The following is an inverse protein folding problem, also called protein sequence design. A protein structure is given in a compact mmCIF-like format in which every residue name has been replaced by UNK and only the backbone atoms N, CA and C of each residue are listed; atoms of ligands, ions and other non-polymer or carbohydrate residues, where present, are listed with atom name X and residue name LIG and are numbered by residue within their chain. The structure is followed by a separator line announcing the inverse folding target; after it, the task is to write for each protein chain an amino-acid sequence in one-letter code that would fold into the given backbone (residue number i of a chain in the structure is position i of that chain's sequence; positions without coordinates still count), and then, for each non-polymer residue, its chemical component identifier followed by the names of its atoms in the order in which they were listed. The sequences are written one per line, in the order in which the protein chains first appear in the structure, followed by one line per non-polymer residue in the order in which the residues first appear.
data_IF_407322574825
#
_entry.id   IF_407322574825
#
_cell.length_a   1.000
_cell.length_b   1.000
_cell.length_c   1.000
_cell.angle_alpha   90.00
_cell.angle_beta   90.00
_cell.angle_gamma   90.00
#
_symmetry.space_group_name_H-M   'P 1'
#
loop_
_entity.id
_entity.type
_entity.pdbx_description
1 polymer ?
#
# COMPACT_ATOMS: atom_id res chain seq x y z
N UNK A 1 10.50 -8.11 23.32
CA UNK A 1 9.21 -7.96 22.09
C UNK A 1 9.83 -7.78 20.75
N UNK A 2 9.18 -8.35 19.37
CA UNK A 2 10.06 -8.10 18.20
C UNK A 2 8.78 -8.53 17.98
N UNK A 3 9.22 -7.42 16.27
CA UNK A 3 7.78 -6.98 15.35
C UNK A 3 8.59 -7.23 13.88
N UNK A 4 7.56 -7.88 13.21
CA UNK A 4 8.09 -7.43 11.58
C UNK A 4 6.41 -7.19 10.68
N UNK A 5 6.64 -6.00 9.93
CA UNK A 5 5.79 -5.22 9.73
C UNK A 5 6.45 -5.95 7.74
N UNK A 6 5.60 -6.48 7.24
CA UNK A 6 6.13 -6.96 5.49
C UNK A 6 4.41 -6.22 5.12
N UNK A 7 4.66 -4.92 4.14
CA UNK A 7 4.11 -4.52 3.33
C UNK A 7 4.58 -4.13 1.97
N UNK A 8 3.53 -5.35 1.38
CA UNK A 8 3.45 -5.05 -0.09
C UNK A 8 2.80 -3.52 -0.67
N UNK A 9 3.03 -2.99 -1.59
CA UNK A 9 2.43 -2.12 -2.72
C UNK A 9 1.33 -2.53 -3.95
N UNK A 10 0.59 -2.69 -3.71
CA UNK A 10 -0.54 -2.93 -4.87
C UNK A 10 -1.08 -4.03 -5.15
N UNK A 11 -0.87 -5.08 -3.94
CA UNK A 11 -1.23 -6.53 -3.50
C UNK A 11 -2.67 -7.32 -4.20
N UNK A 12 -3.04 -7.64 -4.72
CA UNK A 12 -4.32 -7.86 -5.50
C UNK A 12 -4.59 -9.21 -4.15
N UNK A 13 -5.83 -8.88 -3.55
CA UNK A 13 -5.97 -9.69 -2.81
C UNK A 13 -6.61 -11.72 -3.95
N UNK A 14 -7.43 -11.02 -4.76
CA UNK A 14 -7.68 -11.65 -5.70
C UNK A 14 -6.81 -12.53 -6.25
N UNK A 15 -5.63 -12.28 -6.21
CA UNK A 15 -4.81 -12.67 -7.39
C UNK A 15 -3.98 -13.90 -6.36
N UNK A 16 -3.92 -13.96 -4.56
CA UNK A 16 -3.51 -15.17 -3.70
C UNK A 16 -4.56 -15.98 -3.70
N UNK A 17 -3.73 -17.49 -3.56
CA UNK A 17 -4.13 -18.54 -4.11
C UNK A 17 -4.20 -18.88 -2.22
N UNK A 18 -4.50 -18.52 -1.12
CA UNK A 18 -5.34 -18.63 0.12
C UNK A 18 -6.66 -18.01 0.33
N UNK A 19 -6.97 -17.00 -0.85
CA UNK A 19 -8.39 -16.30 -1.11
C UNK A 19 -8.69 -16.69 -2.61
N UNK A 20 -8.36 -17.79 -3.01
CA UNK A 20 -8.91 -18.61 -3.83
C UNK A 20 -8.45 -18.67 -5.13
N UNK A 21 -7.70 -17.85 -5.60
CA UNK A 21 -6.75 -17.77 -6.56
C UNK A 21 -6.22 -18.78 -6.99
N UNK A 22 -6.55 -19.73 -8.81
CA UNK A 22 -6.27 -20.99 -9.05
C UNK A 22 -5.09 -20.28 -10.31
N UNK A 23 -4.51 -19.08 -10.60
CA UNK A 23 -4.20 -18.95 -11.71
C UNK A 23 -2.31 -18.26 -11.74
N UNK A 24 -2.35 -17.63 -10.52
CA UNK A 24 -1.11 -17.34 -9.66
C UNK A 24 -0.15 -18.52 -9.06
N UNK A 25 1.14 -18.65 -8.70
CA UNK A 25 1.39 -18.98 -8.08
C UNK A 25 2.26 -18.46 -6.57
N UNK A 26 1.46 -18.42 -5.36
CA UNK A 26 1.89 -17.88 -4.07
C UNK A 26 1.81 -19.14 -3.59
N UNK A 27 2.43 -20.27 -3.06
CA UNK A 27 2.55 -21.44 -2.43
C UNK A 27 2.93 -20.42 -1.04
N UNK A 28 4.05 -19.21 -1.07
CA UNK A 28 4.14 -18.89 0.39
C UNK A 28 3.36 -18.36 0.98
N UNK A 29 2.42 -17.62 0.91
CA UNK A 29 1.15 -17.02 0.73
C UNK A 29 0.42 -18.13 1.64
N UNK A 30 0.03 -19.09 1.13
CA UNK A 30 -0.48 -20.08 1.52
C UNK A 30 -0.03 -21.33 2.66
N UNK A 31 1.44 -21.18 2.55
CA UNK A 31 2.21 -21.31 4.10
C UNK A 31 1.71 -20.20 4.73
N UNK A 32 2.02 -19.01 4.44
CA UNK A 32 1.61 -17.83 5.89
C UNK A 32 0.23 -18.06 6.83
N UNK A 33 -0.49 -18.78 5.45
CA UNK A 33 -2.15 -18.58 5.97
C UNK A 33 -2.21 -19.62 7.32
N UNK A 34 -0.95 -20.74 7.14
CA UNK A 34 -1.08 -22.14 8.27
C UNK A 34 -0.76 -21.37 9.44
N UNK A 35 0.55 -20.54 8.99
CA UNK A 35 1.03 -19.83 10.16
C UNK A 35 0.57 -18.40 10.95
N UNK A 36 -0.58 -18.41 10.48
CA UNK A 36 -1.17 -16.99 11.04
C UNK A 36 -2.39 -16.96 11.06
N UNK A 37 -3.16 -15.76 11.41
CA UNK A 37 -4.94 -15.64 11.11
C UNK A 37 -4.77 -14.67 9.77
N UNK A 38 -5.96 -15.18 9.28
CA UNK A 38 -6.08 -14.52 7.68
C UNK A 38 -7.46 -13.96 7.80
N UNK A 39 -7.51 -12.89 7.39
CA UNK A 39 -8.35 -11.90 7.42
C UNK A 39 -9.52 -11.94 6.57
N UNK A 40 -10.58 -12.23 6.64
CA UNK A 40 -11.91 -12.63 5.24
C UNK A 40 -12.09 -10.97 4.52
N UNK A 41 -12.16 -10.03 5.66
CA UNK A 41 -12.92 -8.72 5.44
C UNK A 41 -12.08 -7.29 5.97
N UNK A 42 -10.94 -7.49 5.46
CA UNK A 42 -9.78 -6.33 5.91
C UNK A 42 -9.99 -5.39 4.71
N UNK A 43 -10.04 -3.88 4.64
CA UNK A 43 -10.14 -2.91 3.92
C UNK A 43 -8.91 -1.92 4.24
N UNK A 44 -8.90 -1.34 3.09
CA UNK A 44 -7.90 -0.05 2.93
C UNK A 44 -8.92 1.33 3.54
N UNK A 45 -8.13 2.18 4.24
CA UNK A 45 -8.86 3.25 4.11
C UNK A 45 -8.72 4.43 3.13
N UNK A 46 -7.44 4.90 3.25
CA UNK A 46 -7.10 6.47 2.34
C UNK A 46 -6.79 5.36 0.83
N UNK A 47 -6.79 6.06 -0.15
CA UNK A 47 -6.01 5.30 -1.13
C UNK A 47 -5.69 6.58 -2.18
N UNK A 48 -4.56 6.33 -3.19
CA UNK A 48 -3.55 5.16 -2.87
C UNK A 48 -2.45 5.26 -2.21
N UNK A 49 -1.24 5.02 -2.55
CA UNK A 49 0.12 4.50 -1.86
C UNK A 49 0.47 5.57 -0.49
N UNK A 50 0.68 6.43 -0.78
CA UNK A 50 1.34 7.35 0.22
C UNK A 50 0.32 7.84 1.42
N UNK A 51 -0.98 8.20 0.61
CA UNK A 51 -2.29 8.33 1.63
C UNK A 51 -2.39 7.41 2.63
N UNK A 52 -2.54 5.87 1.85
CA UNK A 52 -2.26 4.62 2.73
C UNK A 52 -1.30 4.66 4.17
N UNK A 53 0.14 5.07 3.17
CA UNK A 53 0.94 5.25 4.25
C UNK A 53 0.56 6.09 5.91
N UNK A 54 0.49 7.06 4.83
CA UNK A 54 0.13 7.92 6.08
C UNK A 54 -0.59 7.64 7.56
N UNK A 55 -2.10 7.04 6.78
CA UNK A 55 -2.58 6.14 7.65
C UNK A 55 -1.79 5.23 8.56
N UNK A 56 -1.19 4.33 8.07
CA UNK A 56 -0.13 3.42 8.74
C UNK A 56 0.77 3.73 9.70
N UNK A 57 1.05 4.98 9.52
CA UNK A 57 1.78 5.91 10.55
C UNK A 57 1.02 6.37 11.41
N UNK A 58 -0.38 7.05 11.05
CA UNK A 58 -1.11 7.74 12.40
C UNK A 58 -2.29 7.37 12.55
N UNK A 59 -2.97 5.58 11.86
CA UNK A 59 -3.83 4.80 12.61
C UNK A 59 -5.14 6.11 12.20
N UNK A 60 -5.33 6.95 11.21
CA UNK A 60 -6.41 8.24 11.27
C UNK A 60 -6.72 8.14 9.43
N UNK A 61 -8.06 8.60 8.98
CA UNK A 61 -8.48 8.80 7.55
C UNK A 61 -8.20 9.70 7.29
N UNK A 62 -6.94 9.66 5.95
CA UNK A 62 -6.28 10.72 5.45
C UNK A 62 -6.82 11.77 4.19
N UNK A 63 -7.64 10.55 3.65
CA UNK A 63 -8.28 10.79 2.23
C UNK A 63 -9.23 12.09 2.70
N UNK A 64 -9.99 12.28 3.82
CA UNK A 64 -10.83 13.23 4.65
C UNK A 64 -10.52 14.60 4.46
N UNK A 65 -9.19 14.68 4.73
CA UNK A 65 -8.72 15.90 4.65
C UNK A 65 -7.43 16.52 4.29
N UNK A 66 -6.54 15.59 3.45
CA UNK A 66 -5.71 15.73 2.84
C UNK A 66 -5.07 14.77 1.28
N UNK A 67 -4.62 15.48 0.42
CA UNK A 67 -4.56 14.60 -0.82
C UNK A 67 -3.18 13.77 -0.12
N UNK A 68 -2.19 13.52 -1.49
CA UNK A 68 -0.51 12.96 -0.83
C UNK A 68 0.21 13.98 -0.58
N UNK A 69 0.76 13.89 0.57
CA UNK A 69 1.50 14.69 1.24
C UNK A 69 2.69 14.28 2.33
N UNK A 70 3.22 15.29 3.06
CA UNK A 70 3.86 14.70 4.31
C UNK A 70 3.25 14.28 5.40
N UNK A 71 4.04 13.82 6.43
CA UNK A 71 3.71 13.94 7.88
C UNK A 71 3.93 15.03 8.50
N UNK A 72 2.56 15.20 9.07
CA UNK A 72 2.63 16.45 9.74
C UNK A 72 2.89 16.64 10.47
N UNK A 73 3.51 17.69 11.22
CA UNK A 73 4.07 18.13 12.77
C UNK A 73 3.00 17.40 13.79
N UNK A 74 1.79 17.50 13.81
CA UNK A 74 0.55 17.43 14.40
C UNK A 74 0.60 15.86 14.86
N UNK A 75 0.80 15.11 13.60
CA UNK A 75 0.22 13.86 13.49
C UNK A 75 0.90 12.64 14.46
N UNK A 76 0.63 11.66 14.87
CA UNK A 76 0.62 10.87 15.75
C UNK A 76 0.96 9.52 14.99
N UNK A 77 2.59 9.91 14.57
CA UNK A 77 3.31 8.82 13.87
C UNK A 77 3.69 7.41 14.71
N UNK A 78 3.29 6.57 14.66
CA UNK A 78 3.45 5.30 14.87
C UNK A 78 5.13 4.84 15.40
N UNK A 79 6.05 4.63 14.02
CA UNK A 79 7.18 4.45 14.44
C UNK A 79 7.61 5.39 15.69
N UNK A 80 7.86 6.45 15.77
CA UNK A 80 8.00 7.75 16.24
C UNK A 80 7.59 7.45 17.42
N UNK A 81 6.39 7.19 17.92
CA UNK A 81 5.73 6.79 19.41
C UNK A 81 6.33 5.33 19.75
N UNK A 82 6.80 4.95 18.70
CA UNK A 82 7.88 3.38 19.23
C UNK A 82 8.90 4.03 19.72
N UNK A 83 9.65 4.32 18.83
CA UNK A 83 10.69 5.16 18.73
C UNK A 83 11.02 5.88 20.42
N UNK A 84 10.17 6.36 20.72
CA UNK A 84 9.88 7.45 21.95
C UNK A 84 9.84 6.51 22.84
N UNK A 85 9.42 5.47 22.84
CA UNK A 85 8.94 4.31 24.26
C UNK A 85 10.46 3.49 24.20
N UNK A 86 11.85 3.47 23.47
CA UNK A 86 12.49 3.17 23.64
C UNK A 86 12.29 1.78 22.63
N UNK A 87 11.20 1.46 21.80
CA UNK A 87 11.50 0.23 20.77
C UNK A 87 12.49 0.87 19.32
N UNK A 88 13.52 0.42 19.06
CA UNK A 88 14.17 0.43 17.83
C UNK A 88 13.04 0.16 16.91
N UNK A 89 13.02 1.10 15.91
CA UNK A 89 12.47 1.30 14.70
C UNK A 89 13.39 1.22 13.01
N UNK A 90 13.28 0.50 12.86
CA UNK A 90 13.85 0.42 11.21
C UNK A 90 13.21 0.37 9.96
N UNK A 91 13.24 1.17 9.05
CA UNK A 91 12.67 0.76 8.01
C UNK A 91 13.61 0.10 6.70
N UNK A 92 13.24 -0.67 5.99
CA UNK A 92 13.99 -1.01 4.78
C UNK A 92 12.98 -1.02 3.34
N UNK A 93 13.09 -0.47 2.56
CA UNK A 93 12.25 0.12 1.60
C UNK A 93 12.96 0.70 0.09
N UNK A 94 12.12 0.24 -1.09
CA UNK A 94 12.54 0.59 -2.61
C UNK A 94 11.20 1.61 -3.03
N UNK A 95 10.59 2.06 -1.72
CA UNK A 95 9.44 2.94 -2.39
C UNK A 95 10.34 4.25 -2.68
N UNK A 96 10.39 4.73 -4.06
CA UNK A 96 10.98 6.13 -4.17
C UNK A 96 9.97 7.64 -3.53
N UNK A 97 9.01 7.49 -3.64
CA UNK A 97 8.24 8.43 -3.02
C UNK A 97 8.26 8.73 -1.61
N UNK A 98 9.18 8.56 -1.08
CA UNK A 98 9.75 8.88 0.24
C UNK A 98 11.10 10.02 0.04
N UNK A 99 11.49 9.81 -0.88
CA UNK A 99 12.65 10.70 -1.04
C UNK A 99 12.18 12.23 -2.10
N UNK A 100 10.83 12.41 -2.46
CA UNK A 100 10.35 13.46 -2.98
C UNK A 100 10.05 14.31 -1.83
N UNK A 101 9.96 15.68 -2.12
CA UNK A 101 9.63 16.90 -1.69
C UNK A 101 8.58 16.08 -0.23
N UNK A 102 7.55 16.01 -0.49
CA UNK A 102 6.54 15.71 0.93
C UNK A 102 6.87 14.39 1.43
N UNK A 103 7.71 13.35 0.75
CA UNK A 103 7.80 12.38 1.43
C UNK A 103 8.72 11.98 2.27
N UNK A 104 10.33 12.82 2.13
CA UNK A 104 10.90 12.90 3.47
C UNK A 104 10.61 12.81 4.68
N UNK A 105 9.55 13.22 5.07
CA UNK A 105 8.66 12.93 6.69
C UNK A 105 8.23 11.99 7.17
N UNK A 106 8.27 10.95 6.21
CA UNK A 106 8.20 9.60 6.94
C UNK A 106 9.29 8.77 7.31
N UNK A 107 10.62 8.40 6.52
CA UNK A 107 11.63 7.78 6.79
C UNK A 107 12.07 8.27 8.28
N UNK A 108 12.24 9.57 8.21
CA UNK A 108 12.66 10.07 9.67
C UNK A 108 11.65 9.85 10.66
N UNK A 109 11.03 9.31 11.09
CA UNK A 109 9.74 8.99 11.79
C UNK A 109 10.75 7.69 12.65
N UNK A 110 11.49 6.82 11.92
CA UNK A 110 12.02 5.73 12.22
C UNK A 110 13.04 5.90 12.75
N UNK A 111 14.27 5.01 13.58
CA UNK A 111 15.52 5.42 14.05
C UNK A 111 16.52 5.15 13.20
N UNK A 112 16.36 4.16 11.94
CA UNK A 112 17.33 4.27 11.20
C UNK A 112 16.41 3.81 10.06
N UNK A 113 16.71 4.01 8.61
CA UNK A 113 16.20 2.98 7.46
C UNK A 113 17.17 3.10 6.63
N UNK A 114 17.17 2.18 5.62
CA UNK A 114 17.41 1.95 4.49
C UNK A 114 16.90 2.15 3.00
N UNK A 115 17.56 2.66 2.05
CA UNK A 115 16.66 2.79 0.61
C UNK A 115 17.44 2.20 -0.60
N UNK A 116 16.58 1.61 -0.90
CA UNK A 116 16.87 0.52 -2.00
C UNK A 116 16.42 1.77 -3.48
N UNK A 117 16.96 1.98 -4.46
CA UNK A 117 16.66 2.42 -5.64
C UNK A 117 16.64 1.62 -6.78
N UNK A 118 15.49 2.37 -7.54
CA UNK A 118 15.95 1.82 -9.25
C UNK A 118 14.36 1.64 -9.50
N UNK A 119 13.53 1.68 -8.53
CA UNK A 119 11.79 0.71 -9.16
C UNK A 119 11.47 2.10 -9.81
N UNK A 120 10.18 2.25 -10.76
CA UNK A 120 9.61 2.80 -11.21
C UNK A 120 10.47 4.18 -12.47
N UNK A 121 10.29 4.96 -12.43
CA UNK A 121 10.56 6.33 -12.51
C UNK A 121 11.59 7.01 -11.79
N UNK A 122 12.19 6.58 -10.44
CA UNK A 122 13.03 6.73 -9.64
C UNK A 122 13.79 7.56 -10.19
N UNK A 123 14.79 8.71 -10.34
CA UNK A 123 15.74 9.49 -11.13
C UNK A 123 16.99 9.13 -10.12
N UNK A 124 17.26 7.38 -10.23
CA UNK A 124 17.98 7.41 -9.54
C UNK A 124 19.55 6.64 -10.41
N UNK A 125 19.75 6.45 -12.03
CA UNK A 125 20.64 6.51 -12.55
C UNK A 125 20.83 7.37 -13.82
N UNK A 126 22.04 8.26 -13.66
CA UNK A 126 22.21 9.52 -14.89
C UNK A 126 22.53 8.97 -16.01
N UNK A 127 21.74 9.48 -16.88
CA UNK A 127 21.96 9.51 -18.45
C UNK A 127 21.59 11.07 -19.19
N UNK A 128 22.86 11.60 -19.87
CA UNK A 128 22.41 12.80 -19.99
C UNK A 128 22.32 12.48 -21.70
N UNK A 129 22.90 11.49 -22.47
CA UNK A 129 21.83 11.29 -23.68
C UNK A 129 20.57 11.14 -24.22
N UNK A 130 20.37 11.24 -25.35
CA UNK A 130 18.68 10.61 -25.61
C UNK A 130 18.80 9.76 -25.20
N UNK A 131 17.68 9.16 -24.78
CA UNK A 131 16.71 7.87 -24.34
C UNK A 131 15.54 7.38 -25.23
N UNK A 132 15.57 6.25 -25.83
CA UNK A 132 14.23 6.24 -26.79
C UNK A 132 13.58 5.38 -25.84
N UNK A 133 12.41 5.32 -26.07
CA UNK A 133 11.49 4.18 -25.65
C UNK A 133 11.46 3.01 -26.33
N UNK A 134 11.23 2.13 -26.47
CA UNK A 134 10.89 0.75 -27.03
C UNK A 134 9.51 0.96 -27.47
N UNK A 135 8.93 0.16 -28.41
CA UNK A 135 7.84 0.52 -28.85
C UNK A 135 6.90 -0.35 -27.48
N UNK A 136 6.26 0.25 -27.00
CA UNK A 136 5.20 -0.47 -25.85
C UNK A 136 3.91 -0.13 -25.83
N UNK A 137 2.78 -0.96 -25.07
CA UNK A 137 1.54 -0.74 -24.85
C UNK A 137 1.48 0.61 -23.75
N UNK A 138 0.16 0.97 -23.47
CA UNK A 138 0.58 1.10 -21.78
C UNK A 138 1.46 2.11 -21.69
N UNK A 139 1.91 2.75 -20.39
CA UNK A 139 2.66 3.85 -19.82
C UNK A 139 4.21 2.98 -20.60
N UNK A 140 5.34 4.10 -20.38
CA UNK A 140 6.86 4.05 -20.33
C UNK A 140 7.59 5.25 -20.25
N UNK A 141 8.36 5.56 -19.68
CA UNK A 141 8.98 6.45 -18.63
C UNK A 141 10.48 6.34 -18.92
N UNK A 142 11.58 7.29 -19.83
CA UNK A 142 12.43 7.37 -20.24
C UNK A 142 13.79 6.69 -18.68
N UNK A 143 13.49 7.52 -17.69
CA UNK A 143 13.89 7.11 -16.10
C UNK A 143 13.68 5.89 -15.68
N UNK A 144 13.02 5.19 -16.23
CA UNK A 144 12.57 4.01 -15.75
C UNK A 144 13.56 2.89 -17.28
N UNK A 145 13.25 3.23 -18.11
CA UNK A 145 14.14 2.41 -19.29
C UNK A 145 15.58 2.75 -18.60
N UNK A 146 16.24 3.32 -18.41
CA UNK A 146 17.55 3.92 -18.18
C UNK A 146 18.13 2.64 -16.75
N UNK A 147 17.02 2.98 -15.54
CA UNK A 147 16.94 1.83 -14.40
C UNK A 147 16.82 0.65 -14.63
N UNK A 148 15.90 0.01 -15.42
CA UNK A 148 15.77 -1.39 -16.39
C UNK A 148 17.24 -1.93 -16.16
N UNK A 149 18.39 -1.51 -17.15
CA UNK A 149 19.77 -1.60 -17.57
C UNK A 149 20.22 -2.14 -16.18
N UNK A 150 19.65 -1.93 -15.07
CA UNK A 150 20.83 -2.04 -13.74
C UNK A 150 20.02 -2.69 -12.80
N UNK A 151 19.24 -2.98 -12.96
CA UNK A 151 18.01 -3.94 -12.03
C UNK A 151 18.06 -5.14 -12.89
N UNK A 152 17.98 -5.30 -14.26
CA UNK A 152 17.98 -6.94 -15.08
C UNK A 152 18.41 -7.90 -14.89
N UNK A 153 17.65 -9.08 -14.42
CA UNK A 153 17.93 -10.27 -13.70
C UNK A 153 18.01 -10.63 -12.45
N UNK A 154 18.76 -11.79 -12.09
CA UNK A 154 18.64 -12.20 -10.49
C UNK A 154 19.69 -11.33 -9.97
N UNK A 155 19.56 -11.29 -8.45
CA UNK A 155 20.61 -10.57 -7.59
C UNK A 155 20.69 -8.82 -7.48
N UNK A 156 19.65 -8.60 -8.70
CA UNK A 156 19.84 -6.87 -9.31
C UNK A 156 18.53 -6.24 -9.08
N UNK A 157 17.42 -7.01 -8.58
CA UNK A 157 16.39 -6.37 -8.50
C UNK A 157 15.81 -5.94 -7.25
N UNK A 158 15.05 -4.82 -6.81
CA UNK A 158 14.98 -3.74 -5.92
C UNK A 158 14.64 -4.34 -4.93
N UNK A 159 13.12 -5.32 -5.20
CA UNK A 159 12.74 -6.03 -3.91
C UNK A 159 13.90 -7.07 -3.63
N UNK A 160 14.86 -8.08 -4.34
CA UNK A 160 15.79 -8.68 -3.97
C UNK A 160 16.57 -8.33 -2.92
N UNK A 161 16.84 -6.73 -3.16
CA UNK A 161 17.84 -5.95 -1.75
C UNK A 161 17.21 -5.93 -0.74
N UNK A 162 15.99 -4.86 -1.11
CA UNK A 162 15.57 -5.17 0.50
C UNK A 162 14.98 -6.22 1.20
N UNK A 163 15.01 -7.10 0.64
CA UNK A 163 14.66 -8.59 1.75
C UNK A 163 16.49 -9.03 2.15
N UNK A 164 17.36 -9.02 1.03
CA UNK A 164 18.80 -8.88 1.42
C UNK A 164 19.09 -8.00 2.81
N UNK A 165 19.10 -6.92 3.00
CA UNK A 165 19.20 -5.81 3.96
C UNK A 165 18.25 -6.44 5.18
N UNK A 166 16.72 -6.89 4.72
CA UNK A 166 16.48 -7.37 5.89
C UNK A 166 16.71 -8.65 6.33
N UNK A 167 17.37 -9.36 6.40
CA UNK A 167 17.81 -10.47 6.42
C UNK A 167 19.35 -10.48 7.28
N UNK A 168 19.93 -9.17 6.55
CA UNK A 168 21.24 -8.63 7.15
C UNK A 168 20.49 -8.11 8.60
N UNK A 169 19.58 -6.93 8.90
CA UNK A 169 19.12 -6.80 10.06
C UNK A 169 18.68 -7.83 10.67
N UNK A 170 18.20 -8.69 10.22
CA UNK A 170 17.71 -10.30 11.48
C UNK A 170 18.66 -10.59 11.70
N UNK A 171 20.23 -10.58 10.62
CA UNK A 171 20.85 -11.70 11.32
C UNK A 171 21.91 -11.25 12.29
N UNK A 172 22.15 -9.44 12.18
CA UNK A 172 23.05 -8.32 13.20
C UNK A 172 22.12 -8.13 14.98
N UNK A 173 20.81 -8.22 14.74
CA UNK A 173 19.71 -7.95 15.68
C UNK A 173 19.33 -9.60 15.99
N UNK A 174 20.12 -10.53 15.83
CA UNK A 174 19.21 -11.58 16.20
C UNK A 174 18.86 -11.98 18.08
N UNK A 175 20.04 -11.54 18.32
CA UNK A 175 20.24 -11.56 20.19
C UNK A 175 19.44 -10.32 20.52
N UNK A 176 19.10 -9.62 20.02
CA UNK A 176 18.16 -7.97 20.28
C UNK A 176 16.56 -8.29 20.58
N UNK A 177 16.30 -7.85 21.47
CA UNK A 177 14.70 -7.37 21.97
C UNK A 177 14.20 -6.07 21.69
N UNK A 178 13.06 -5.96 21.90
CA UNK A 178 12.72 -4.72 21.79
C UNK A 178 12.64 -3.67 19.87
N UNK A 179 12.06 -4.35 18.67
CA UNK A 179 12.45 -3.44 17.97
C UNK A 179 11.26 -4.00 17.04
N UNK A 180 11.06 -3.06 16.08
CA UNK A 180 9.98 -2.88 14.90
C UNK A 180 10.82 -3.23 13.81
N UNK A 181 11.09 -4.19 12.71
CA UNK A 181 11.74 -4.16 11.66
C UNK A 181 10.29 -3.56 10.25
N UNK A 182 10.32 -2.81 9.75
CA UNK A 182 9.19 -2.60 8.76
C UNK A 182 10.23 -2.85 7.33
N UNK A 183 9.77 -4.05 6.56
CA UNK A 183 10.07 -4.05 5.33
C UNK A 183 8.97 -4.05 4.42
N UNK A 184 9.28 -2.83 3.65
CA UNK A 184 8.17 -2.50 2.48
C UNK A 184 9.23 -2.16 1.11
N UNK A 185 8.46 -3.71 0.42
CA UNK A 185 9.08 -3.73 -1.25
C UNK A 185 8.06 -2.85 -1.79
N UNK A 186 8.34 -2.39 -3.01
CA UNK A 186 7.12 -1.66 -3.93
C UNK A 186 6.60 -2.35 -4.73
N UNK A 187 7.02 -3.82 -4.86
CA UNK A 187 6.78 -5.02 -6.13
C UNK A 187 5.23 -5.22 -5.09
N UNK A 188 4.06 -5.79 -5.64
CA UNK A 188 3.87 -6.09 -7.27
C UNK A 188 3.41 -4.78 -8.19
N UNK A 189 3.67 -3.78 -7.38
CA UNK A 189 3.42 -2.55 -8.18
C UNK A 189 3.90 -2.28 -9.74
N UNK A 190 2.78 -1.57 -10.20
CA UNK A 190 4.15 -1.26 -11.98
C UNK A 190 5.17 -0.72 -11.94
N UNK A 191 5.77 -0.70 -12.90
CA UNK A 191 6.00 -1.56 -13.93
C UNK A 191 6.10 -2.65 -13.78
N UNK A 192 5.41 -3.78 -14.16
CA UNK A 192 5.35 -5.32 -13.79
C UNK A 192 6.68 -6.04 -14.50
N UNK A 193 8.02 -5.59 -13.76
CA UNK A 193 9.16 -5.86 -14.32
C UNK A 193 9.96 -7.10 -13.77
N UNK A 194 9.47 -8.40 -14.16
CA UNK A 194 10.44 -9.83 -13.12
C UNK A 194 11.17 -10.11 -14.00
N UNK A 195 12.47 -10.97 -13.24
CA UNK A 195 13.18 -11.75 -14.13
C UNK A 195 12.94 -12.96 -14.64
N UNK A 196 13.31 -13.14 -16.07
CA UNK A 196 12.89 -14.19 -17.06
C UNK A 196 12.33 -16.02 -16.00
N UNK A 197 13.10 -15.72 -15.10
CA UNK A 197 12.37 -17.23 -14.53
C UNK A 197 11.35 -17.20 -13.90
N UNK A 198 10.52 -15.91 -13.70
CA UNK A 198 9.26 -15.80 -13.29
C UNK A 198 8.37 -15.46 -14.44
N UNK A 199 8.98 -14.71 -15.53
CA UNK A 199 8.63 -14.99 -16.73
C UNK A 199 7.98 -15.89 -17.24
N UNK A 200 8.87 -16.60 -17.62
CA UNK A 200 8.83 -18.01 -18.05
C UNK A 200 7.65 -19.03 -17.39
N UNK A 201 6.99 -18.93 -16.30
CA UNK A 201 6.25 -19.19 -15.41
C UNK A 201 4.83 -19.11 -15.73
N UNK A 202 4.85 -18.00 -16.24
CA UNK A 202 3.13 -17.51 -16.52
C UNK A 202 3.69 -17.33 -18.87
N UNK A 203 3.74 -18.62 -19.55
CA UNK A 203 4.18 -18.34 -20.94
C UNK A 203 2.64 -18.25 -21.42
N UNK A 204 2.83 -17.05 -22.54
CA UNK A 204 1.70 -16.86 -23.37
C UNK A 204 2.24 -16.85 -25.00
N UNK A 205 1.34 -16.94 -25.48
CA UNK A 205 1.72 -16.50 -27.30
C UNK A 205 1.83 -15.26 -27.48
N UNK A 206 2.17 -14.01 -26.74
CA UNK A 206 2.47 -12.89 -26.68
C UNK A 206 3.34 -12.15 -27.79
N UNK A 207 3.55 -12.04 -28.93
CA UNK A 207 4.48 -11.58 -29.59
C UNK A 207 4.38 -10.09 -29.90
N UNK A 208 3.62 -9.43 -29.01
CA UNK A 208 3.49 -7.80 -29.76
C UNK A 208 4.41 -6.80 -28.95
N UNK A 209 4.14 -5.76 -28.88
CA UNK A 209 4.79 -4.91 -28.05
C UNK A 209 5.02 -4.92 -26.68
N UNK A 210 5.97 -4.58 -26.25
CA UNK A 210 6.18 -4.57 -24.67
C UNK A 210 4.40 -3.92 -23.92
N UNK A 211 3.82 -5.01 -22.94
CA UNK A 211 3.13 -4.03 -21.95
C UNK A 211 3.00 -4.71 -20.24
N UNK A 212 4.03 -3.91 -19.91
CA UNK A 212 3.91 -4.44 -18.47
C UNK A 212 3.69 -2.83 -17.41
N UNK A 213 3.44 -2.33 -17.94
CA UNK A 213 2.60 -0.93 -17.56
C UNK A 213 1.57 -0.09 -17.96
N UNK A 214 0.62 -0.37 -17.50
CA UNK A 214 -0.89 -0.51 -18.07
C UNK A 214 -1.04 0.77 -17.90
N UNK A 215 -2.20 1.64 -18.46
CA UNK A 215 -2.27 2.84 -18.20
C UNK A 215 -3.31 2.93 -16.84
N UNK A 216 -3.56 4.29 -16.75
CA UNK A 216 -4.34 4.64 -15.77
C UNK A 216 -5.93 4.74 -16.06
N UNK A 217 -6.09 3.65 -17.10
CA UNK A 217 -7.39 4.34 -17.84
C UNK A 217 -8.59 2.81 -18.33
N UNK A 218 -9.46 3.15 -19.05
CA UNK A 218 -10.05 2.08 -19.64
C UNK A 218 -8.75 0.79 -20.52
N UNK A 219 -9.40 -0.40 -20.32
CA UNK A 219 -8.81 -1.12 -20.67
C UNK A 219 -9.51 -0.86 -22.55
N UNK A 220 -8.18 -0.65 -23.56
CA UNK A 220 -8.92 -0.80 -24.54
C UNK A 220 -7.88 -1.72 -25.78
N UNK A 221 -7.06 -2.33 -25.42
CA UNK A 221 -6.02 -3.14 -25.77
C UNK A 221 -6.58 -4.76 -26.22
N UNK A 222 -5.97 -5.57 -27.26
CA UNK A 222 -6.39 -6.38 -27.41
C UNK A 222 -6.44 -7.47 -26.48
N UNK A 223 -7.39 -8.56 -26.41
CA UNK A 223 -7.46 -9.64 -25.69
C UNK A 223 -6.38 -10.54 -24.79
N UNK A 224 -5.15 -10.43 -26.15
CA UNK A 224 -3.84 -11.29 -26.01
C UNK A 224 -2.65 -10.30 -25.12
N UNK A 225 -3.00 -8.72 -25.03
CA UNK A 225 -2.43 -8.10 -24.46
C UNK A 225 -2.58 -8.02 -23.02
N UNK A 226 -3.98 -7.86 -22.77
CA UNK A 226 -4.28 -7.96 -21.54
C UNK A 226 -3.91 -9.19 -21.00
N UNK A 227 -3.80 -10.17 -21.29
CA UNK A 227 -3.66 -11.22 -20.97
C UNK A 227 -1.88 -11.68 -20.15
N UNK A 228 -1.61 -11.52 -21.57
CA UNK A 228 0.37 -10.93 -21.37
C UNK A 228 0.73 -10.12 -20.04
N UNK A 229 -0.04 -9.04 -19.92
CA UNK A 229 -0.07 -7.96 -19.07
C UNK A 229 -0.37 -8.63 -17.79
N UNK A 230 -1.37 -9.24 -17.40
CA UNK A 230 -1.66 -10.28 -16.12
C UNK A 230 -0.92 -11.14 -15.53
N UNK A 231 -0.56 -11.69 -16.89
CA UNK A 231 1.10 -12.70 -16.73
C UNK A 231 2.48 -12.14 -16.32
N UNK A 232 2.33 -10.72 -16.94
CA UNK A 232 3.47 -9.90 -16.03
C UNK A 232 3.47 -9.38 -14.58
N UNK A 233 1.98 -9.11 -14.53
CA UNK A 233 1.65 -9.26 -12.76
C UNK A 233 2.18 -10.13 -12.23
N UNK A 234 1.24 -11.71 -12.50
CA UNK A 234 1.46 -12.88 -12.02
C UNK A 234 3.10 -13.43 -11.78
N UNK A 235 3.90 -12.98 -12.87
CA UNK A 235 5.09 -12.98 -12.41
C UNK A 235 6.15 -12.73 -11.69
N UNK A 236 5.79 -10.96 -11.62
CA UNK A 236 5.99 -10.26 -10.39
C UNK A 236 6.05 -10.79 -8.89
N UNK A 237 4.21 -10.97 -8.56
CA UNK A 237 3.48 -11.52 -7.68
C UNK A 237 4.16 -12.45 -7.35
N UNK A 238 4.72 -13.71 -8.43
CA UNK A 238 5.49 -15.44 -7.84
C UNK A 238 7.07 -14.85 -7.08
N UNK A 239 7.40 -13.39 -7.63
CA UNK A 239 8.63 -13.46 -7.17
C UNK A 239 8.61 -12.93 -6.02
N UNK A 240 7.63 -11.85 -5.27
CA UNK A 240 7.23 -11.55 -3.84
C UNK A 240 7.13 -12.72 -3.12
N UNK A 241 6.08 -13.95 -3.53
CA UNK A 241 6.01 -14.74 -3.03
C UNK A 241 7.72 -15.60 -2.61
N UNK A 242 7.99 -16.03 -3.74
CA UNK A 242 9.32 -16.39 -3.05
C UNK A 242 10.29 -15.76 -1.99
N UNK A 243 10.54 -14.57 -2.13
CA UNK A 243 11.03 -13.63 -1.15
C UNK A 243 10.23 -14.02 0.42
N UNK A 244 9.16 -13.83 -0.12
CA UNK A 244 8.11 -13.67 1.41
C UNK A 244 8.57 -15.25 1.90
N UNK A 245 8.95 -16.47 1.33
CA UNK A 245 9.13 -17.87 1.57
C UNK A 245 10.80 -17.69 2.26
N UNK A 246 11.62 -16.83 1.76
CA UNK A 246 12.75 -16.65 2.37
C UNK A 246 12.47 -16.41 3.50
N UNK A 247 11.46 -15.22 3.92
CA UNK A 247 11.51 -14.77 5.49
C UNK A 247 11.01 -15.46 6.10
N UNK A 248 9.90 -16.17 5.58
CA UNK A 248 9.06 -17.74 6.58
C UNK A 248 10.59 -18.55 6.71
N UNK A 249 11.38 -19.35 6.01
CA UNK A 249 12.37 -19.82 6.54
C UNK A 249 13.24 -19.44 7.28
N UNK A 250 13.50 -18.33 7.57
CA UNK A 250 14.54 -17.24 8.60
C UNK A 250 13.51 -18.01 9.48
N UNK A 251 12.54 -17.20 9.79
CA UNK A 251 11.56 -17.38 11.07
C UNK A 251 11.53 -18.58 11.61
N UNK A 252 11.87 -19.63 10.59
CA UNK A 252 11.31 -21.17 11.32
C UNK A 252 12.72 -21.75 11.97
N UNK A 253 13.79 -21.42 10.91
CA UNK A 253 15.24 -21.78 11.28
C UNK A 253 15.61 -21.03 12.74
N UNK A 254 15.64 -19.89 13.19
CA UNK A 254 15.33 -19.46 14.09
C UNK A 254 14.38 -19.22 15.35
N UNK A 255 13.26 -19.98 14.90
CA UNK A 255 12.46 -20.09 15.87
C UNK A 255 11.42 -18.72 16.36
N UNK A 256 11.54 -17.68 15.22
CA UNK A 256 10.69 -16.34 15.77
C UNK A 256 9.15 -15.94 15.77
N UNK A 257 8.96 -17.45 15.58
CA UNK A 257 7.08 -17.74 16.06
C UNK A 257 6.63 -17.40 17.09
N UNK A 258 7.74 -17.93 18.09
CA UNK A 258 7.98 -17.89 19.38
C UNK A 258 7.52 -16.58 20.29
N UNK A 259 8.16 -15.60 19.83
CA UNK A 259 8.40 -14.22 20.59
C UNK A 259 7.84 -12.99 19.45
N UNK A 260 8.20 -12.96 18.11
CA UNK A 260 7.75 -12.25 17.03
C UNK A 260 6.55 -11.78 16.54
N UNK A 261 6.06 -10.43 16.29
CA UNK A 261 4.88 -10.74 15.65
C UNK A 261 5.38 -10.20 14.32
N UNK A 262 4.34 -11.48 13.19
CA UNK A 262 4.62 -10.84 11.89
C UNK A 262 3.20 -10.31 11.38
N UNK A 263 3.21 -9.16 10.71
CA UNK A 263 1.92 -8.73 10.06
C UNK A 263 2.45 -8.48 8.23
N UNK A 264 1.51 -9.15 7.46
CA UNK A 264 1.69 -8.81 5.86
C UNK A 264 0.79 -8.59 5.93
N UNK A 265 0.49 -7.08 4.97
CA UNK A 265 -0.24 -6.58 4.64
C UNK A 265 0.04 -5.71 3.24
N UNK A 266 -0.68 -5.13 2.61
CA UNK A 266 -0.83 -3.90 1.67
C UNK A 266 -1.61 -3.08 1.72
N UNK A 267 -1.14 -1.87 0.91
CA UNK A 267 -1.65 -0.61 1.31
C UNK A 267 -2.86 -0.56 0.39
N UNK A 268 -3.21 -1.39 -0.95
CA UNK A 268 -4.41 -1.35 -1.79
C UNK A 268 -4.22 -2.93 -2.78
N UNK A 269 -5.17 -3.19 -3.22
CA UNK A 269 -5.30 -3.80 -4.43
C UNK A 269 -4.80 -3.14 -6.09
N UNK A 270 -5.15 -3.53 -7.01
CA UNK A 270 -4.76 -3.09 -8.34
C UNK A 270 -5.81 -4.16 -9.32
N UNK A 271 -6.63 -2.89 -10.47
CA UNK A 271 -7.54 -3.52 -11.22
C UNK A 271 -6.46 -3.78 -12.30
N UNK A 272 -6.55 -5.42 -12.88
CA UNK A 272 -5.75 -5.87 -13.88
C UNK A 272 -6.62 -6.20 -14.96
N UNK A 273 -7.78 -5.15 -15.43
CA UNK A 273 -8.62 -5.42 -16.49
C UNK A 273 -10.40 -5.69 -16.08
N UNK A 274 -10.33 -6.06 -14.57
CA UNK A 274 -11.52 -6.21 -14.25
C UNK A 274 -12.30 -4.86 -14.40
N UNK A 275 -14.04 -4.67 -14.65
CA UNK A 275 -14.70 -3.65 -14.58
C UNK A 275 -14.33 -2.78 -16.39
N UNK A 276 -13.20 -3.11 -16.83
CA UNK A 276 -13.77 -2.60 -18.20
C UNK A 276 -11.97 -1.84 -17.68
N UNK A 277 -11.59 -1.78 -16.91
CA UNK A 277 -10.40 -0.50 -16.12
C UNK A 277 -9.34 -1.47 -15.84
N UNK A 278 -7.85 -0.56 -16.19
CA UNK A 278 -6.44 -0.75 -15.46
C UNK A 278 -6.30 0.30 -14.14
N UNK A 279 -5.27 0.21 -13.32
CA UNK A 279 -4.88 0.58 -12.19
C UNK A 279 -5.49 0.38 -10.82
N UNK A 280 -5.19 1.77 -10.49
CA UNK A 280 -5.59 1.79 -9.28
C UNK A 280 -6.09 3.78 -8.54
N UNK A 281 -6.04 4.45 -9.49
CA UNK A 281 -6.29 5.76 -9.21
C UNK A 281 -7.62 6.50 -10.23
N UNK A 282 -8.57 5.35 -10.38
CA UNK A 282 -9.80 5.88 -11.27
C UNK A 282 -10.91 5.31 -10.37
N UNK A 283 -11.99 6.10 -9.77
CA UNK A 283 -13.25 5.70 -9.47
C UNK A 283 -14.27 4.53 -9.94
N UNK A 284 -14.68 3.78 -9.87
CA UNK A 284 -14.98 2.85 -8.62
C UNK A 284 -13.97 2.49 -7.71
N UNK A 285 -13.72 2.28 -6.82
CA UNK A 285 -12.70 1.72 -5.92
C UNK A 285 -13.27 0.49 -5.39
N UNK A 286 -13.71 -0.65 -6.64
CA UNK A 286 -14.34 -2.03 -6.44
C UNK A 286 -13.05 -2.91 -5.23
N UNK A 287 -13.44 -3.94 -5.32
CA UNK A 287 -13.21 -5.04 -4.21
C UNK A 287 -11.54 -5.21 -4.54
N UNK A 288 -10.83 -4.93 -5.58
CA UNK A 288 -9.77 -5.68 -6.00
C UNK A 288 -9.02 -4.48 -5.96
N UNK A 289 -9.15 -2.92 -5.71
CA UNK A 289 -8.84 -2.09 -4.77
C UNK A 289 -8.63 -1.92 -3.15
N UNK A 290 -9.64 -1.63 -3.03
CA UNK A 290 -10.30 -1.79 -1.49
C UNK A 290 -10.09 -2.92 -0.50
N UNK A 291 -10.62 -4.04 -0.80
CA UNK A 291 -10.64 -5.06 -0.09
C UNK A 291 -9.53 -5.82 0.01
N UNK A 292 -8.18 -5.82 0.56
CA UNK A 292 -7.07 -6.42 0.81
C UNK A 292 -6.71 -7.18 1.70
N UNK A 293 -5.57 -8.03 1.19
CA UNK A 293 -5.34 -9.24 1.68
C UNK A 293 -4.66 -8.97 3.41
N UNK A 294 -4.61 -9.31 4.67
CA UNK A 294 -3.90 -9.61 5.54
C UNK A 294 -4.02 -10.66 6.34
N UNK A 295 -2.88 -10.73 6.71
CA UNK A 295 -2.35 -12.01 7.66
C UNK A 295 -0.97 -11.77 8.64
N UNK A 296 -1.64 -12.02 9.99
CA UNK A 296 -1.15 -11.28 11.06
C UNK A 296 -0.71 -12.87 12.33
N UNK A 297 0.33 -12.84 12.42
CA UNK A 297 0.67 -13.59 13.67
C UNK A 297 1.28 -13.12 14.92
N UNK A 298 0.46 -13.29 15.77
CA UNK A 298 0.34 -12.50 16.96
C UNK A 298 1.47 -13.79 18.46
N UNK A 299 2.14 -13.61 18.53
CA UNK A 299 2.78 -14.80 19.66
C UNK A 299 1.94 -14.78 20.81
N UNK A 300 1.23 -13.54 21.34
CA UNK A 300 0.72 -13.76 22.25
C UNK A 300 -0.40 -14.46 22.01
N UNK A 301 -1.32 -14.16 21.17
CA UNK A 301 -2.95 -15.16 21.20
C UNK A 301 -2.50 -16.51 20.89
N UNK A 302 -1.26 -17.07 19.97
CA UNK A 302 -0.94 -18.41 19.53
C UNK A 302 -2.30 -18.97 18.56
N UNK A 303 -2.80 -18.05 17.92
CA UNK A 303 -3.84 -18.32 17.03
C UNK A 303 -2.95 -18.32 15.49
N UNK A 304 -3.01 -19.47 14.63
CA UNK A 304 -2.48 -19.70 13.64
C UNK A 304 -3.42 -20.46 12.70
N UNK A 305 -3.49 -20.78 11.18
CA UNK A 305 -4.62 -21.39 10.51
C UNK A 305 -5.60 -21.21 10.16
N UNK A 306 -5.95 -19.87 10.94
CA UNK A 306 -7.33 -19.86 11.35
C UNK A 306 -7.96 -18.42 10.55
N UNK A 307 -9.40 -18.21 10.27
CA UNK A 307 -9.94 -17.33 9.64
C UNK A 307 -10.77 -16.40 10.63
N UNK A 308 -10.74 -14.95 10.15
CA UNK A 308 -11.64 -13.59 10.98
C UNK A 308 -12.64 -13.13 10.41
N UNK A 309 -13.66 -13.15 10.41
CA UNK A 309 -14.77 -12.71 9.57
C UNK A 309 -15.25 -11.09 10.09
N UNK A 310 -14.91 -10.85 11.07
CA UNK A 310 -14.52 -9.86 11.60
C UNK A 310 -14.49 -8.67 10.56
N UNK A 311 -14.75 -7.05 10.72
CA UNK A 311 -14.45 -6.15 9.47
C UNK A 311 -13.74 -5.53 9.83
N UNK A 312 -12.23 -5.25 9.05
CA UNK A 312 -10.81 -4.59 9.84
C UNK A 312 -10.35 -3.47 9.03
N UNK A 313 -9.50 -2.66 9.10
CA UNK A 313 -8.83 -1.80 7.81
C UNK A 313 -7.40 -1.69 8.36
N UNK A 314 -6.90 -1.65 7.04
CA UNK A 314 -5.45 -0.77 7.25
C UNK A 314 -4.92 -0.04 8.16
N UNK A 315 -5.86 1.03 8.67
CA UNK A 315 -5.62 1.68 9.81
C UNK A 315 -5.71 1.51 11.04
N UNK A 316 -5.88 0.16 11.65
CA UNK A 316 -6.03 -0.89 12.51
C UNK A 316 -4.28 -1.54 12.69
N UNK A 317 -3.40 -1.61 12.03
CA UNK A 317 -2.33 -1.85 12.08
C UNK A 317 -1.25 -0.81 12.98
N UNK A 318 -1.29 0.00 12.72
CA UNK A 318 -1.16 1.26 13.85
C UNK A 318 -1.45 0.78 15.32
N UNK A 319 -2.07 1.21 15.55
CA UNK A 319 -2.57 0.84 17.41
C UNK A 319 -2.43 -0.64 17.82
N UNK A 320 -2.38 -1.53 16.29
CA UNK A 320 -2.40 -3.22 16.83
C UNK A 320 -0.83 -3.21 17.25
N UNK A 321 -0.03 -2.45 16.49
CA UNK A 321 2.22 -2.70 16.85
C UNK A 321 2.24 -2.29 18.10
N UNK A 322 1.32 -0.56 18.20
CA UNK A 322 1.36 0.38 19.74
C UNK A 322 1.30 -0.84 20.89
N UNK A 323 -0.18 -1.24 20.62
CA UNK A 323 -0.81 -2.22 21.66
C UNK A 323 0.40 -3.23 22.09
N UNK A 324 0.36 -4.12 21.23
CA UNK A 324 1.69 -4.91 20.82
C UNK A 324 2.96 -4.71 21.89
N UNK A 325 3.62 -3.54 21.90
CA UNK A 325 4.30 -3.08 22.59
C UNK A 325 3.84 -2.10 23.63
N UNK A 326 2.66 -2.51 24.04
CA UNK A 326 2.85 -1.89 25.69
C UNK A 326 2.81 0.01 25.48
N UNK A 327 2.87 0.11 24.19
CA UNK A 327 2.57 1.93 24.12
C UNK A 327 1.42 2.56 23.57
N UNK A 328 0.99 3.33 24.79
CA UNK A 328 -0.58 3.94 24.77
C UNK A 328 -0.97 4.44 23.23
N UNK A 329 -2.31 4.02 22.88
CA UNK A 329 -2.59 4.24 21.89
C UNK A 329 -3.10 5.60 21.68
N UNK A 330 -2.67 6.71 20.88
CA UNK A 330 -3.63 8.13 21.13
C UNK A 330 -4.35 8.62 20.58
N UNK A 331 -6.09 9.13 21.38
CA UNK A 331 -6.84 9.27 20.72
C UNK A 331 -7.61 9.71 20.03
N UNK A 332 -6.33 10.24 18.92
CA UNK A 332 -6.78 10.83 17.70
C UNK A 332 -6.77 10.31 16.51
N UNK A 333 -6.49 8.72 16.68
CA UNK A 333 -6.28 7.18 16.00
C UNK A 333 -7.93 6.81 15.89
N UNK A 334 -7.71 6.69 15.07
CA UNK A 334 -9.59 6.16 14.38
C UNK A 334 -9.12 4.76 14.16
N UNK A 335 -8.62 4.07 14.00
CA UNK A 335 -7.79 2.34 14.38
C UNK A 335 -8.30 1.63 15.53
N UNK A 336 -8.27 0.66 15.53
CA UNK A 336 -8.63 -0.46 16.71
C UNK A 336 -7.53 -1.13 16.86
N UNK A 337 -7.37 -1.86 17.82
CA UNK A 337 -6.46 -2.62 18.58
C UNK A 337 -6.87 -4.05 18.22
N UNK A 338 -6.22 -4.96 17.13
CA UNK A 338 -7.03 -6.14 16.62
C UNK A 338 -6.66 -7.36 17.50
N UNK A 339 -6.07 -7.14 18.57
CA UNK A 339 -5.94 -7.89 19.83
C UNK A 339 -7.06 -8.84 20.15
N UNK A 340 -8.08 -8.36 20.33
CA UNK A 340 -9.57 -8.94 20.48
C UNK A 340 -9.87 -9.66 19.28
N UNK A 341 -9.77 -9.72 18.00
CA UNK A 341 -10.29 -10.07 16.90
C UNK A 341 -9.44 -10.85 16.45
N UNK A 342 -8.07 -11.23 16.82
CA UNK A 342 -7.14 -12.05 16.87
C UNK A 342 -7.24 -13.17 17.48
N UNK A 343 -7.81 -12.94 18.84
CA UNK A 343 -8.31 -14.29 20.16
C UNK A 343 -9.43 -15.01 19.92
N UNK A 344 -10.63 -13.62 19.22
CA UNK A 344 -11.90 -14.30 19.71
C UNK A 344 -12.64 -13.98 18.54
N UNK A 345 -12.37 -13.24 17.25
CA UNK A 345 -13.38 -13.15 15.88
C UNK A 345 -14.03 -11.62 16.49
N UNK A 346 -14.01 -11.14 17.61
CA UNK A 346 -14.56 -10.36 17.93
C UNK A 346 -14.80 -8.85 17.68
N UNK A 347 -15.69 -8.14 16.75
CA UNK A 347 -15.71 -6.88 15.71
C UNK A 347 -15.81 -5.80 16.29
N UNK A 348 -14.27 -5.14 15.98
CA UNK A 348 -13.79 -3.66 16.61
C UNK A 348 -14.96 -2.54 15.91
N UNK A 349 -15.65 -3.00 14.74
CA UNK A 349 -16.42 -1.54 13.93
C UNK A 349 -17.35 -2.59 13.28
N UNK A 350 -18.49 -1.74 12.90
CA UNK A 350 -19.75 -2.38 12.10
C UNK A 350 -19.63 -1.92 10.75
N UNK A 351 -19.47 -0.90 10.10
CA UNK A 351 -18.56 -0.14 9.16
C UNK A 351 -17.38 -0.09 9.16
N UNK A 352 -16.87 0.19 7.82
CA UNK A 352 -15.43 0.51 7.22
C UNK A 352 -15.40 1.62 6.03
N UNK A 353 -14.84 2.62 6.37
CA UNK A 353 -14.55 4.04 5.55
C UNK A 353 -13.60 3.78 4.30
N UNK A 354 -13.41 4.21 3.39
CA UNK A 354 -12.77 4.46 2.55
C UNK A 354 -12.77 5.19 1.36
N UNK A 355 -11.51 5.43 0.68
CA UNK A 355 -12.17 6.19 -0.54
C UNK A 355 -10.92 6.49 -0.87
N UNK A 356 -10.55 8.01 -1.82
CA UNK A 356 -9.49 9.45 -2.31
C UNK A 356 -9.80 10.64 -2.29
N UNK A 357 -9.03 10.72 -1.94
CA UNK A 357 -8.78 12.68 -1.29
C UNK A 357 -10.07 13.35 -3.08
N UNK A 358 -11.09 13.92 -2.65
CA UNK A 358 -11.22 14.44 -3.62
C UNK A 358 -12.21 13.37 -4.82
N UNK A 359 -12.35 12.39 -4.42
CA UNK A 359 -13.15 11.51 -5.57
C UNK A 359 -14.09 10.74 -4.74
N UNK A 360 -14.95 9.87 -4.74
CA UNK A 360 -15.87 8.89 -4.08
C UNK A 360 -15.46 8.51 -2.51
N UNK A 361 -16.04 8.99 -1.58
CA UNK A 361 -16.53 8.21 0.05
C UNK A 361 -16.84 7.25 -0.32
N UNK A 362 -16.80 6.09 0.41
CA UNK A 362 -16.96 4.91 0.41
C UNK A 362 -17.21 4.45 1.69
N UNK A 363 -18.43 3.67 2.25
CA UNK A 363 -18.21 2.64 3.66
C UNK A 363 -18.78 1.46 2.85
N UNK A 364 -18.27 0.73 3.78
CA UNK A 364 -18.86 -0.94 3.88
C UNK A 364 -19.10 -1.16 5.24
N UNK A 365 -20.21 -2.51 5.26
CA UNK A 365 -20.51 -3.12 6.46
C UNK A 365 -19.86 -4.65 6.08
N UNK A 366 -19.48 -4.86 4.77
CA UNK A 366 -19.08 -6.21 4.42
C UNK A 366 -20.02 -7.07 3.63
N UNK A 367 -21.10 -6.37 3.72
CA UNK A 367 -22.20 -6.68 2.76
C UNK A 367 -22.80 -6.19 1.74
N UNK A 368 -22.80 -4.92 2.35
CA UNK A 368 -23.07 -3.41 1.35
C UNK A 368 -22.16 -2.86 1.37
N UNK A 369 -21.62 -2.41 -0.30
CA UNK A 369 -20.58 -0.91 -0.61
C UNK A 369 -21.36 0.28 -1.05
N UNK A 370 -21.38 1.38 -0.24
CA UNK A 370 -22.25 2.25 -0.35
C UNK A 370 -21.01 3.46 -1.24
N UNK A 371 -20.69 3.89 -2.33
CA UNK A 371 -19.61 4.72 -2.85
C UNK A 371 -20.53 6.10 -3.32
N UNK A 372 -20.32 7.24 -2.20
CA UNK A 372 -20.79 8.29 -2.66
C UNK A 372 -19.76 8.91 -3.46
N UNK A 373 -20.33 9.64 -4.69
CA UNK A 373 -19.84 10.37 -5.70
C UNK A 373 -19.35 11.55 -5.22
N UNK A 374 -18.49 12.47 -5.81
CA UNK A 374 -18.58 14.13 -5.36
C UNK A 374 -19.51 14.90 -5.84
N UNK A 375 -19.66 16.42 -5.05
CA UNK A 375 -20.58 16.91 -5.54
C UNK A 375 -19.95 18.07 -6.39
N UNK A 376 -20.96 17.88 -7.75
CA UNK A 376 -20.20 19.11 -8.33
C UNK A 376 -19.86 20.57 -8.27
N UNK A 377 -18.92 21.51 -8.35
CA UNK A 377 -18.81 22.67 -7.82
C UNK A 377 -18.68 22.73 -6.45
N UNK A 378 -18.09 21.76 -5.73
CA UNK A 378 -17.71 21.60 -4.13
C UNK A 378 -16.64 22.00 -4.27
N UNK A 379 -15.69 22.78 -3.56
CA UNK A 379 -14.59 23.28 -3.45
C UNK A 379 -13.87 22.56 -2.42
N UNK A 380 -12.33 21.66 -2.67
CA UNK A 380 -11.71 20.75 -2.57
C UNK A 380 -10.86 21.64 -1.56
N UNK A 381 -10.70 21.50 -0.53
CA UNK A 381 -8.97 22.11 -0.05
C UNK A 381 -8.59 21.17 0.62
N UNK A 382 -6.70 20.93 0.42
CA UNK A 382 -6.11 20.95 1.50
C UNK A 382 -5.72 21.48 2.51
N UNK A 383 -4.96 21.12 4.07
CA UNK A 383 -5.05 21.17 4.75
C UNK A 383 -4.10 20.80 5.89
N UNK A 384 -2.94 21.97 5.93
CA UNK A 384 -1.40 21.13 6.11
C UNK A 384 -0.45 22.27 7.19
N UNK A 385 0.32 22.02 7.24
CA UNK A 385 1.37 22.92 8.21
C UNK A 385 2.73 22.82 7.42
N UNK A 386 2.52 21.99 6.14
CA UNK A 386 3.73 21.58 5.72
C UNK A 386 3.43 22.18 4.57
N UNK A 387 3.83 23.16 3.27
CA UNK A 387 2.97 23.54 2.43
C UNK A 387 3.84 22.42 1.23
N UNK A 388 3.34 21.39 1.29
CA UNK A 388 4.21 20.21 0.09
C UNK A 388 3.34 19.37 -0.57
N UNK A 389 3.25 19.35 -1.87
CA UNK A 389 2.74 18.35 -2.00
C UNK A 389 3.68 17.01 -2.12
N UNK A 390 3.14 15.62 -2.20
CA UNK A 390 4.03 14.60 -2.12
C UNK A 390 5.41 14.72 -3.20
N UNK A 391 5.20 15.52 -4.55
CA UNK A 391 5.78 15.33 -5.75
C UNK A 391 6.69 16.73 -6.02
N UNK A 392 6.40 17.72 -5.49
CA UNK A 392 6.79 18.98 -5.34
C UNK A 392 6.41 19.36 -4.27
N UNK A 393 7.01 20.79 -4.48
CA UNK A 393 6.66 22.04 -3.36
C UNK A 393 5.28 22.41 -3.98
N UNK A 394 4.66 23.29 -3.20
CA UNK A 394 3.25 24.60 -3.71
C UNK A 394 4.07 25.96 -4.35
N UNK A 395 3.42 25.64 -5.72
CA UNK A 395 3.30 26.70 -6.45
C UNK A 395 2.93 28.12 -5.59
N UNK A 396 3.94 29.19 -6.24
CA UNK A 396 3.30 30.78 -5.45
C UNK A 396 2.12 31.01 -5.48
N UNK A 397 1.61 30.41 -6.42
CA UNK A 397 -0.15 30.88 -7.09
C UNK A 397 -1.20 30.58 -6.17
N UNK A 398 -0.53 28.88 -6.00
CA UNK A 398 -1.45 28.36 -5.18
C UNK A 398 -0.99 29.09 -3.67
N UNK A 399 0.24 29.16 -3.14
CA UNK A 399 -0.20 29.95 -2.11
C UNK A 399 -0.62 31.33 -1.82
N UNK A 400 -0.22 32.05 -2.72
CA UNK A 400 -1.13 33.35 -2.64
C UNK A 400 -2.46 33.72 -2.06
N UNK A 401 -3.40 32.19 -2.68
CA UNK A 401 -4.44 32.02 -2.10
C UNK A 401 -4.94 31.54 -0.66
N UNK A 402 -3.92 30.77 -0.44
CA UNK A 402 -4.38 30.17 0.96
C UNK A 402 -5.07 31.05 2.19
N UNK A 403 -5.77 30.48 3.06
CA UNK A 403 -6.14 30.93 4.21
C UNK A 403 -6.02 30.17 5.39
N UNK A 404 -5.97 30.67 6.85
CA UNK A 404 -5.73 29.64 7.91
C UNK A 404 -7.21 29.10 8.10
N UNK A 405 -7.26 28.35 8.66
CA UNK A 405 -8.64 27.25 8.74
C UNK A 405 -8.10 27.32 10.82
N UNK A 406 -9.22 27.27 11.46
CA UNK A 406 -9.08 27.14 12.49
C UNK A 406 -8.71 25.66 13.25
N UNK A 407 -8.48 25.26 14.44
CA UNK A 407 -7.64 23.70 14.44
C UNK A 407 -9.32 22.90 14.45
N UNK A 408 -8.65 21.21 13.54
CA UNK A 408 -9.62 20.43 13.83
C UNK A 408 -9.33 19.68 15.03
N UNK A 409 -9.63 18.68 15.67
CA UNK A 409 -10.03 17.96 16.90
C UNK A 409 -8.61 17.49 16.93
N UNK A 410 -7.92 16.81 15.88
CA UNK A 410 -6.68 16.34 15.78
C UNK A 410 -5.16 17.02 15.04
N UNK A 411 -5.45 18.23 15.33
CA UNK A 411 -4.45 18.99 15.14
C UNK A 411 -4.00 19.48 16.05
N UNK A 412 -3.74 19.03 17.36
CA UNK A 412 -3.22 19.65 18.76
C UNK A 412 -3.43 20.88 19.21
N UNK A 413 -4.88 21.97 18.33
CA UNK A 413 -4.51 23.17 18.95
C UNK A 413 -4.07 24.13 17.38
N UNK A 414 -3.04 23.62 16.76
CA UNK A 414 -2.65 24.13 15.86
C UNK A 414 -3.75 24.49 14.24
N UNK A 415 -3.23 26.01 14.13
CA UNK A 415 -4.25 26.36 12.92
C UNK A 415 -3.65 25.62 11.81
N UNK A 416 -4.07 24.90 10.77
CA UNK A 416 -3.62 24.73 9.57
C UNK A 416 -3.49 25.61 8.64
N UNK A 417 -2.76 25.47 7.57
CA UNK A 417 -3.10 26.46 5.94
C UNK A 417 -4.40 25.52 5.61
N UNK A 418 -5.08 26.37 4.50
CA UNK A 418 -6.23 26.17 3.70
C UNK A 418 -6.00 26.54 2.72
N UNK A 419 -5.73 25.48 1.68
CA UNK A 419 -4.98 25.41 -0.18
C UNK A 419 -6.01 25.13 -1.22
N UNK A 420 -6.61 25.88 -1.59
CA UNK A 420 -7.96 25.27 -2.14
C UNK A 420 -6.75 24.62 -3.58
N UNK A 421 -7.64 23.47 -3.80
CA UNK A 421 -6.76 22.04 -4.71
C UNK A 421 -7.65 22.25 -6.28
N UNK A 422 -6.81 22.50 -7.27
CA UNK A 422 -7.35 22.47 -8.68
C UNK A 422 -8.04 21.47 -9.11
N UNK A 423 -9.44 21.78 -9.81
CA UNK A 423 -10.47 20.64 -9.48
C UNK A 423 -9.84 19.17 -10.46
N UNK A 424 -8.84 19.87 -11.14
CA UNK A 424 -8.28 18.16 -12.30
C UNK A 424 -6.74 17.97 -11.68
N UNK A 425 -6.91 18.29 -9.86
CA UNK A 425 -5.50 18.02 -9.19
C UNK A 425 -4.85 16.13 -9.08
N UNK A 426 -6.09 15.70 -9.65
CA UNK A 426 -6.16 13.97 -9.82
C UNK A 426 -6.43 13.42 -11.12
N UNK A 427 -5.91 12.75 -12.01
CA UNK A 427 -6.65 12.61 -13.38
C UNK A 427 -8.25 11.36 -12.63
N UNK A 428 -7.96 11.51 -11.55
CA UNK A 428 -9.44 10.78 -11.00
C UNK A 428 -10.30 11.67 -10.75
N UNK A 429 -10.16 12.75 -10.76
CA UNK A 429 -11.39 14.13 -10.70
C UNK A 429 -12.23 13.93 -11.95
N UNK A 430 -11.68 13.58 -12.83
CA UNK A 430 -12.03 13.92 -14.20
C UNK A 430 -12.72 12.79 -15.28
N UNK A 431 -13.33 11.85 -13.88
CA UNK A 431 -14.69 10.89 -14.46
C UNK A 431 -15.73 11.44 -15.63
N UNK A 432 -15.70 10.39 -16.36
CA UNK A 432 -17.10 10.75 -17.26
C UNK A 432 -18.66 11.46 -16.36
N UNK A 433 -19.02 11.71 -16.43
CA UNK A 433 -20.73 12.04 -15.83
C UNK A 433 -21.14 10.85 -15.04
N UNK A 434 -21.16 10.17 -16.18
CA UNK A 434 -21.79 8.68 -16.07
C UNK A 434 -21.06 7.73 -14.61
N UNK A 435 -19.58 7.82 -14.66
CA UNK A 435 -19.08 7.43 -13.45
C UNK A 435 -18.85 8.18 -12.19
N UNK A 436 -19.12 9.54 -12.05
CA UNK A 436 -19.02 10.14 -10.90
C UNK A 436 -20.73 10.24 -10.47
N UNK A 437 -21.18 8.48 -10.04
CA UNK A 437 -22.85 8.79 -9.34
C UNK A 437 -22.06 7.71 -7.97
N UNK A 438 -23.36 8.51 -7.48
CA UNK A 438 -23.48 7.11 -6.06
C UNK A 438 -24.06 5.85 -6.77
N UNK A 439 -23.45 4.92 -5.93
CA UNK A 439 -23.59 3.65 -6.55
C UNK A 439 -23.46 2.52 -5.14
N UNK A 440 -24.32 1.60 -5.66
CA UNK A 440 -24.82 0.89 -3.96
C UNK A 440 -24.23 -0.68 -4.89
N UNK A 441 -24.17 -1.29 -3.94
CA UNK A 441 -23.41 -2.80 -4.30
C UNK A 441 -23.89 -3.84 -3.24
N UNK A 442 -24.19 -4.90 -3.47
CA UNK A 442 -24.66 -5.83 -2.54
C UNK A 442 -24.19 -7.13 -3.21
N UNK A 443 -22.69 -7.65 -1.93
CA UNK A 443 -21.81 -8.18 -2.22
C UNK A 443 -21.90 -9.99 -2.26
N UNK A 444 -22.85 -10.46 -1.66
CA UNK A 444 -23.79 -11.44 -1.47
C UNK A 444 -24.86 -12.15 -2.29
N UNK A 445 -24.84 -10.99 -3.39
CA UNK A 445 -25.64 -11.64 -4.38
C UNK A 445 -24.58 -10.95 -5.89
N UNK A 446 -24.24 -9.67 -5.57
CA UNK A 446 -23.09 -9.30 -6.83
C UNK A 446 -21.76 -8.98 -5.85
N UNK A 447 -21.02 -10.29 -5.91
CA UNK A 447 -19.56 -10.20 -5.34
C UNK A 447 -18.46 -9.55 -6.36
N UNK A 448 -18.54 -9.27 -7.58
CA UNK A 448 -18.43 -8.71 -8.53
C UNK A 448 -18.21 -7.14 -8.95
N UNK A 449 -19.52 -6.55 -7.98
CA UNK A 449 -19.82 -5.20 -8.45
C UNK A 449 -20.01 -4.88 -9.66
N UNK A 450 -20.66 -5.69 -10.51
CA UNK A 450 -21.46 -6.01 -12.08
C UNK A 450 -22.61 -5.21 -12.15
#
# INVERSE_FOLDING_TARGET
MRAILLLFDSLNRHCLEPYGCGWTQTPNFSRLSQHSVMFDRCYAGSLPCMPARRELHTGRYNFLHRSWGPIEPFDDSMPELLKKSGVYTHLISDHQHYWEDGGATYHTRYNSWECVRGQEGDPWKAHVGAVELPPHLGQANKQDEVNRAYIRGLGKQPLEKVFGLAHEFLNENRDADNWLLHIEPFDPHEPFFAPEEYQNRYSDDYNGTRFDWPPYDHVTEPLAAQVHCRNQYGALLTMCDAYLGKLLDYMDVHRMWQDTMLIVATDHGFLLGEHGWWAKNRPLFYEELSHTPLFIWDPRTGAAGERRKALVQTIDLAPTLLSYFGVPIPPDMQGHDLQTVLQQDIPVRDAALFGMFGAHVCVTDGRWVYMRADRPGTALYDYTLLPLHQRAMYAPEELQKLTLHEPFSFTKGCRTLKIAMPKDFYPCMSTAPEENRDTLFNLQTDPKQE
#
